data_IF_687617383741
#
_entry.id   IF_687617383741
#
_cell.length_a   1.000
_cell.length_b   1.000
_cell.length_c   1.000
_cell.angle_alpha   90.00
_cell.angle_beta   90.00
_cell.angle_gamma   90.00
#
_symmetry.space_group_name_H-M   'P 1'
#
loop_
_entity.id
_entity.type
_entity.pdbx_description
1 polymer ?
#
# COMPACT_ATOMS: atom_id res chain seq x y z
N UNK A 1 -6.65 -5.70 27.01
CA UNK A 1 -5.42 -6.10 25.99
C UNK A 1 -5.72 -5.90 24.91
N UNK A 2 -5.18 -5.10 24.04
CA UNK A 2 -4.60 -5.85 22.61
C UNK A 2 -3.92 -4.58 21.98
N UNK A 3 -2.31 -4.76 22.23
CA UNK A 3 -1.67 -3.69 21.58
C UNK A 3 -1.80 -3.59 20.46
N UNK A 4 -1.40 -2.40 19.45
CA UNK A 4 -0.57 -2.13 18.57
C UNK A 4 -0.84 -3.15 17.36
N UNK A 5 -1.57 -2.01 16.09
CA UNK A 5 -1.10 -2.05 14.79
C UNK A 5 -0.33 -0.96 14.30
N UNK A 6 1.10 -0.46 14.95
CA UNK A 6 1.38 0.25 13.98
C UNK A 6 2.42 -0.32 13.38
N UNK A 7 1.30 -1.43 11.81
CA UNK A 7 1.74 -1.94 10.80
C UNK A 7 1.73 -1.37 9.61
N UNK A 8 2.81 -0.90 9.50
CA UNK A 8 2.91 -0.55 7.02
C UNK A 8 1.95 -1.23 6.80
N UNK A 9 0.88 -0.89 6.50
CA UNK A 9 -0.64 -1.62 5.67
C UNK A 9 -0.21 -0.13 4.22
N UNK A 10 -0.01 -0.68 3.23
CA UNK A 10 0.27 -0.24 2.63
C UNK A 10 -0.64 0.90 2.03
N UNK A 11 -0.29 2.25 1.93
CA UNK A 11 -1.09 3.59 1.97
C UNK A 11 -2.26 3.26 0.90
N UNK A 12 -2.82 2.89 0.94
CA UNK A 12 -4.23 1.97 0.01
C UNK A 12 -5.65 2.63 1.20
N UNK A 13 -5.89 3.79 0.28
CA UNK A 13 -6.88 4.54 0.94
C UNK A 13 -8.25 3.62 0.82
N UNK A 14 -8.94 3.01 2.37
CA UNK A 14 -9.50 2.39 2.56
C UNK A 14 -11.30 2.53 2.31
N UNK A 15 -10.96 4.02 1.46
CA UNK A 15 -12.08 4.87 1.37
C UNK A 15 -12.47 4.93 0.02
N UNK A 16 -11.21 4.24 -0.71
CA UNK A 16 -11.13 4.66 -2.05
C UNK A 16 -12.23 3.87 -2.85
N UNK A 17 -13.27 5.24 -3.34
CA UNK A 17 -14.26 4.73 -4.12
C UNK A 17 -14.30 3.84 -5.41
N UNK A 18 -13.02 3.54 -6.15
CA UNK A 18 -12.54 3.28 -7.30
C UNK A 18 -12.41 1.52 -6.81
N UNK A 19 -11.00 2.00 -5.89
CA UNK A 19 -10.72 0.15 -5.53
C UNK A 19 -11.64 -0.17 -4.12
N UNK A 20 -12.50 0.69 -3.52
CA UNK A 20 -12.98 0.21 -2.41
C UNK A 20 -12.28 -0.29 -1.01
N UNK A 21 -10.85 -0.01 -1.18
CA UNK A 21 -9.84 0.17 -0.28
C UNK A 21 -9.13 -1.66 -0.68
N UNK A 22 -9.17 -2.07 -1.72
CA UNK A 22 -8.80 -3.25 -2.34
C UNK A 22 -6.70 -2.94 -2.70
N UNK A 23 -7.06 -1.61 -3.12
CA UNK A 23 -5.07 -1.10 -3.90
C UNK A 23 -5.37 -1.51 -5.65
N UNK A 24 -6.64 -2.11 -5.92
CA UNK A 24 -6.10 -2.98 -7.30
C UNK A 24 -7.65 -2.70 -8.55
N UNK A 25 -7.15 -2.00 -8.97
CA UNK A 25 -8.10 -1.91 -10.50
C UNK A 25 -8.38 -2.79 -11.65
N UNK A 26 -8.95 -2.84 -12.55
CA UNK A 26 -8.75 -3.36 -13.74
C UNK A 26 -8.30 -2.54 -14.92
N UNK A 27 -7.18 -3.19 -15.40
CA UNK A 27 -6.36 -2.94 -16.63
C UNK A 27 -7.67 -2.10 -17.83
N UNK A 28 -8.44 -2.78 -18.30
CA UNK A 28 -9.43 -2.61 -19.15
C UNK A 28 -10.19 -1.19 -18.48
N UNK A 29 -10.82 -1.16 -17.35
CA UNK A 29 -11.49 -0.32 -16.80
C UNK A 29 -10.62 0.53 -15.22
N UNK A 30 -10.08 1.20 -15.40
CA UNK A 30 -9.47 2.18 -14.32
C UNK A 30 -10.12 1.80 -13.34
N UNK A 31 -11.74 2.79 -13.54
CA UNK A 31 -12.53 2.94 -12.74
C UNK A 31 -13.46 1.79 -12.16
N UNK A 32 -12.73 0.73 -11.99
CA UNK A 32 -13.52 -0.80 -11.59
C UNK A 32 -12.77 -0.92 -10.96
N UNK A 33 -12.56 -1.75 -9.59
CA UNK A 33 -11.99 -2.51 -8.48
C UNK A 33 -11.99 -3.83 -9.22
N UNK A 34 -10.75 -4.04 -9.16
CA UNK A 34 -10.71 -5.80 -9.36
C UNK A 34 -10.93 -6.86 -8.46
N UNK A 35 -12.06 -7.08 -8.64
CA UNK A 35 -13.15 -7.66 -7.33
C UNK A 35 -14.41 -8.02 -8.27
N UNK A 36 -14.74 -9.25 -7.41
CA UNK A 36 -16.15 -10.11 -8.15
C UNK A 36 -16.80 -8.69 -7.87
N UNK A 37 -17.36 -7.46 -7.26
CA UNK A 37 -18.15 -6.56 -7.69
C UNK A 37 -18.00 -5.58 -8.86
N UNK A 38 -16.69 -5.45 -9.49
CA UNK A 38 -16.03 -5.01 -10.36
C UNK A 38 -15.54 -5.67 -12.04
N UNK A 39 -14.96 -4.93 -12.26
CA UNK A 39 -14.30 -5.85 -13.61
C UNK A 39 -12.93 -6.98 -13.55
N UNK A 40 -13.08 -8.08 -13.83
CA UNK A 40 -12.28 -9.22 -13.82
C UNK A 40 -12.07 -9.58 -15.39
N UNK A 41 -12.44 -9.18 -16.13
CA UNK A 41 -12.29 -9.03 -17.23
C UNK A 41 -10.90 -9.29 -17.68
N UNK A 42 -9.54 -8.94 -17.08
CA UNK A 42 -8.22 -8.71 -17.41
C UNK A 42 -6.98 -9.10 -16.24
N UNK A 43 -6.15 -8.29 -16.36
CA UNK A 43 -5.12 -8.72 -15.42
C UNK A 43 -5.27 -7.34 -14.22
N UNK A 44 -5.64 -7.09 -12.84
CA UNK A 44 -5.56 -6.25 -11.91
C UNK A 44 -4.04 -5.42 -12.52
N UNK A 45 -4.36 -3.97 -11.94
CA UNK A 45 -3.31 -3.27 -11.99
C UNK A 45 -3.72 -1.76 -10.80
N UNK A 46 -2.59 -1.88 -10.37
CA UNK A 46 -2.36 -0.87 -9.17
C UNK A 46 -3.60 0.06 -9.22
N UNK A 47 -3.97 0.42 -7.96
CA UNK A 47 -4.90 1.94 -8.11
C UNK A 47 -4.19 3.13 -7.83
N UNK A 48 -4.81 4.04 -7.85
CA UNK A 48 -3.73 5.05 -7.90
C UNK A 48 -3.82 5.94 -6.93
N UNK A 49 -4.62 5.43 -5.74
CA UNK A 49 -5.28 5.48 -4.28
C UNK A 49 -3.94 4.46 -4.16
N UNK A 50 -3.46 3.61 -4.19
CA UNK A 50 -2.45 2.85 -3.89
C UNK A 50 -0.91 3.70 -4.01
N UNK A 51 0.01 4.73 -2.77
CA UNK A 51 0.98 5.23 -3.09
C UNK A 51 2.42 4.33 -2.47
N UNK A 52 2.70 3.84 -3.60
CA UNK A 52 4.17 3.16 -3.72
C UNK A 52 4.85 4.36 -2.52
N UNK A 53 5.09 3.94 -0.98
CA UNK A 53 6.38 4.27 -0.78
C UNK A 53 7.30 3.54 -0.59
N UNK A 54 7.80 4.80 -2.18
CA UNK A 54 8.92 5.05 -2.24
C UNK A 54 9.59 6.03 -1.25
N UNK A 55 10.31 5.62 -0.41
CA UNK A 55 11.43 6.16 0.76
C UNK A 55 11.15 6.64 1.88
N UNK A 56 10.95 5.81 2.78
CA UNK A 56 11.46 6.21 4.36
C UNK A 56 12.53 5.43 3.85
N UNK A 57 13.68 6.38 4.04
CA UNK A 57 14.99 5.72 3.85
C UNK A 57 15.40 5.44 5.14
N UNK A 58 16.19 4.43 5.31
CA UNK A 58 16.28 3.40 6.28
C UNK A 58 16.80 4.63 7.32
N UNK A 59 16.40 5.05 8.62
CA UNK A 59 17.20 6.09 9.28
C UNK A 59 18.89 5.52 9.85
N UNK A 60 20.04 5.49 9.43
CA UNK A 60 21.11 5.12 9.40
C UNK A 60 21.82 5.99 10.40
N UNK A 61 20.74 6.80 10.98
CA UNK A 61 21.14 7.84 12.17
C UNK A 61 21.46 7.19 13.78
N UNK A 62 21.45 5.14 13.58
CA UNK A 62 21.49 4.85 14.82
C UNK A 62 22.83 3.90 14.42
N UNK A 63 23.75 3.62 13.71
CA UNK A 63 25.07 3.17 13.86
C UNK A 63 25.94 3.88 15.10
N UNK A 64 25.19 3.23 15.65
CA UNK A 64 26.33 3.28 17.57
C UNK A 64 27.88 3.21 17.32
N UNK A 65 28.73 4.06 17.30
CA UNK A 65 30.08 3.87 17.65
C UNK A 65 30.78 2.86 18.43
N UNK A 66 31.06 2.41 17.89
CA UNK A 66 32.12 0.95 18.60
C UNK A 66 32.64 1.85 19.98
N UNK A 67 32.74 1.14 21.08
CA UNK A 67 33.30 1.41 21.90
C UNK A 67 35.07 1.68 22.29
N UNK A 68 35.89 2.42 22.33
CA UNK A 68 37.21 1.93 22.15
C UNK A 68 37.57 0.99 23.62
N UNK A 69 38.48 0.41 22.91
CA UNK A 69 38.98 -1.27 23.87
C UNK A 69 40.55 -0.06 24.31
#
# INVERSE_FOLDING_TARGET
>A
MCRLFVGVSHLIDPDCQICFGLGWVCENHPFQAWNEKGCQCGAGMPCECQQAEGLEQPDFSKVIPRPPG
#
